data_IF_871959546048
#
_entry.id   IF_871959546048
#
_cell.length_a   1.000
_cell.length_b   1.000
_cell.length_c   1.000
_cell.angle_alpha   90.00
_cell.angle_beta   90.00
_cell.angle_gamma   90.00
#
_symmetry.space_group_name_H-M   'P 1'
#
loop_
_entity.id
_entity.type
_entity.pdbx_description
1 polymer ?
#
# COMPACT_ATOMS: atom_id res chain seq x y z
N UNK A 1 9.66 -24.02 2.05
CA UNK A 1 10.97 -24.13 1.45
C UNK A 1 10.12 -25.70 1.40
N UNK A 2 9.29 -26.20 1.66
CA UNK A 2 8.55 -27.47 1.95
C UNK A 2 7.68 -28.08 0.93
N UNK A 3 7.97 -26.75 -0.25
CA UNK A 3 6.98 -27.69 -1.06
C UNK A 3 8.06 -27.55 -2.68
N UNK A 4 9.22 -26.66 -2.42
CA UNK A 4 10.25 -26.60 -3.39
C UNK A 4 11.19 -27.83 -3.56
N UNK A 5 11.35 -28.18 -4.88
CA UNK A 5 12.10 -29.61 -4.86
C UNK A 5 13.94 -29.28 -4.89
N UNK A 6 14.40 -27.99 -4.92
CA UNK A 6 15.55 -27.19 -5.15
C UNK A 6 15.26 -26.18 -3.99
N UNK A 7 16.38 -26.13 -3.28
CA UNK A 7 16.81 -24.91 -2.81
C UNK A 7 17.35 -23.47 -3.64
N UNK A 8 16.32 -22.26 -3.23
CA UNK A 8 16.65 -20.90 -3.91
C UNK A 8 17.91 -20.88 -4.11
N UNK A 9 18.95 -20.94 -3.51
CA UNK A 9 20.25 -21.05 -3.67
C UNK A 9 21.08 -21.75 -5.05
N UNK A 10 20.23 -23.02 -4.86
CA UNK A 10 20.67 -24.06 -5.90
C UNK A 10 20.22 -23.59 -7.14
N UNK A 11 19.31 -22.26 -7.56
CA UNK A 11 19.08 -21.98 -9.05
C UNK A 11 20.52 -21.61 -9.56
N UNK A 12 20.34 -21.66 -11.08
CA UNK A 12 20.87 -21.14 -12.08
C UNK A 12 20.94 -19.86 -12.03
N UNK A 13 19.63 -19.04 -12.24
CA UNK A 13 19.62 -17.96 -11.88
C UNK A 13 19.95 -17.29 -10.79
N UNK A 14 20.30 -15.52 -11.00
CA UNK A 14 20.08 -14.71 -9.71
C UNK A 14 18.70 -14.13 -8.84
N UNK A 15 18.29 -14.74 -7.90
CA UNK A 15 17.10 -14.50 -8.03
C UNK A 15 17.25 -13.55 -6.16
N UNK A 16 16.79 -12.14 -6.61
CA UNK A 16 16.22 -11.07 -5.50
C UNK A 16 15.13 -10.96 -4.91
N UNK A 17 14.76 -11.03 -3.62
CA UNK A 17 13.38 -11.02 -3.27
C UNK A 17 13.25 -9.93 -2.92
N UNK A 18 12.48 -8.93 -3.13
CA UNK A 18 11.66 -8.22 -2.51
C UNK A 18 10.05 -8.49 -1.81
N UNK A 19 9.83 -8.17 -0.46
CA UNK A 19 8.81 -7.98 0.40
C UNK A 19 8.13 -6.82 -0.14
N UNK A 20 6.85 -6.85 -0.47
CA UNK A 20 6.32 -5.60 -1.28
C UNK A 20 5.02 -6.12 -0.16
N UNK A 21 4.35 -4.07 0.32
CA UNK A 21 3.46 -3.76 0.99
C UNK A 21 2.75 -2.96 -0.06
N UNK A 22 1.68 -2.02 0.13
CA UNK A 22 0.72 -0.92 -0.66
C UNK A 22 1.94 0.07 -1.10
N UNK A 23 1.58 0.45 -2.45
CA UNK A 23 2.59 1.50 -2.84
C UNK A 23 2.57 0.87 -4.41
N UNK A 24 3.56 2.21 -5.06
CA UNK A 24 3.69 2.36 -6.66
C UNK A 24 5.28 2.28 -6.91
N UNK A 25 5.77 1.36 -7.80
CA UNK A 25 6.88 1.14 -8.56
C UNK A 25 7.07 0.86 -9.50
N UNK A 26 8.01 0.96 -10.13
CA UNK A 26 8.37 0.40 -11.60
C UNK A 26 8.96 -1.20 -11.52
N UNK A 27 8.72 -1.97 -12.81
CA UNK A 27 9.60 -2.63 -12.92
C UNK A 27 10.29 -2.67 -14.89
N UNK A 28 11.17 -2.26 -14.53
CA UNK A 28 11.66 -2.25 -16.53
C UNK A 28 10.02 -0.58 -16.79
N UNK A 29 9.61 -1.23 -17.74
CA UNK A 29 8.58 -0.45 -18.44
C UNK A 29 7.06 -0.85 -17.63
N UNK A 30 7.05 -1.27 -16.55
CA UNK A 30 5.75 -1.96 -16.45
C UNK A 30 5.97 -1.14 -14.96
N UNK A 31 4.73 0.00 -14.87
CA UNK A 31 4.18 0.36 -13.62
C UNK A 31 3.33 -0.38 -13.00
N UNK A 32 3.76 -0.55 -11.36
CA UNK A 32 3.18 -1.57 -10.77
C UNK A 32 2.43 -0.33 -9.87
N UNK A 33 0.72 -0.75 -9.18
CA UNK A 33 0.24 -0.10 -8.23
C UNK A 33 -0.01 -0.97 -7.03
N UNK A 34 0.17 -1.32 -6.25
CA UNK A 34 -0.35 -2.31 -5.35
C UNK A 34 -1.07 -2.09 -3.77
N UNK A 35 -2.24 -3.06 -3.38
CA UNK A 35 -3.18 -2.34 -2.78
C UNK A 35 -3.48 -3.61 -2.20
N UNK A 36 -3.69 -3.41 -0.64
CA UNK A 36 -4.51 -5.08 0.04
C UNK A 36 -5.29 -5.04 0.09
N UNK A 37 -5.60 -6.08 -0.30
CA UNK A 37 -7.22 -6.61 -0.65
C UNK A 37 -7.65 -7.05 0.71
N UNK A 38 -9.39 -6.57 0.71
CA UNK A 38 -9.98 -7.25 1.72
C UNK A 38 -9.84 -8.93 2.06
N UNK A 39 -9.18 -9.40 2.24
CA UNK A 39 -8.86 -10.52 2.73
C UNK A 39 -8.69 -11.31 3.90
N UNK A 40 -8.77 -12.57 5.13
CA UNK A 40 -8.25 -12.66 6.00
C UNK A 40 -6.70 -13.25 6.25
N UNK A 41 -5.58 -13.47 4.79
CA UNK A 41 -4.35 -13.47 4.68
C UNK A 41 -3.92 -11.65 4.51
N UNK A 42 -2.76 -11.90 4.78
CA UNK A 42 -1.73 -10.74 3.90
C UNK A 42 -2.45 -10.82 2.24
N UNK A 43 -3.00 -10.00 1.32
CA UNK A 43 -3.31 -10.28 0.37
C UNK A 43 -2.99 -9.63 -0.67
N UNK A 44 -2.21 -9.18 -1.86
CA UNK A 44 -1.64 -7.89 -2.02
C UNK A 44 -2.94 -8.32 -3.38
N UNK A 45 -3.28 -7.41 -4.37
CA UNK A 45 -3.66 -6.76 -5.50
C UNK A 45 -2.55 -6.19 -6.60
N UNK A 46 -2.88 -6.32 -7.87
CA UNK A 46 -1.66 -5.77 -8.31
C UNK A 46 -2.35 -4.88 -9.36
N UNK A 47 -2.11 -3.75 -9.97
CA UNK A 47 -2.09 -2.92 -10.95
C UNK A 47 -1.19 -2.81 -11.57
N UNK A 48 -0.81 -3.11 -13.04
CA UNK A 48 -0.32 -3.11 -13.83
C UNK A 48 -0.44 -2.34 -15.33
N UNK A 49 0.63 -0.80 -15.68
CA UNK A 49 0.44 -0.05 -16.55
C UNK A 49 1.67 -0.30 -17.54
N UNK A 50 1.62 -1.16 -18.38
CA UNK A 50 2.38 -0.88 -19.57
C UNK A 50 1.95 -0.49 -20.97
N UNK A 51 2.50 -0.06 -22.00
CA UNK A 51 2.69 0.07 -23.30
C UNK A 51 0.91 1.19 -23.56
N UNK A 52 0.44 1.94 -22.62
CA UNK A 52 -1.23 2.55 -22.65
C UNK A 52 -1.92 1.25 -22.27
N UNK A 53 -1.83 0.15 -21.93
CA UNK A 53 -2.61 -0.85 -21.43
C UNK A 53 -2.69 -1.23 -19.88
N UNK A 54 -3.92 -1.83 -18.90
CA UNK A 54 -3.94 -1.58 -17.64
C UNK A 54 -4.50 -2.97 -17.53
N UNK A 55 -3.77 -3.64 -16.68
CA UNK A 55 -4.18 -5.07 -16.26
C UNK A 55 -4.68 -4.70 -14.96
N UNK A 56 -5.61 -5.29 -14.16
CA UNK A 56 -5.66 -5.87 -13.12
C UNK A 56 -6.04 -6.43 -12.26
N UNK A 57 -5.33 -7.16 -11.18
CA UNK A 57 -5.06 -8.78 -10.76
C UNK A 57 -5.36 -8.79 -8.89
N UNK A 58 -6.64 -8.96 -8.78
CA UNK A 58 -7.13 -8.77 -7.61
C UNK A 58 -7.82 -10.21 -7.20
N UNK A 59 -6.88 -11.49 -6.79
CA UNK A 59 -7.35 -12.76 -6.47
C UNK A 59 -8.03 -13.05 -5.41
N UNK A 60 -8.14 -12.47 -4.28
CA UNK A 60 -8.65 -12.90 -3.35
C UNK A 60 -9.12 -11.79 -2.26
N UNK A 61 -10.39 -11.18 -2.67
CA UNK A 61 -10.95 -10.18 -2.19
C UNK A 61 -12.41 -10.47 -1.43
N UNK A 62 -13.00 -10.04 -0.36
CA UNK A 62 -14.18 -10.09 0.02
C UNK A 62 -14.89 -8.55 -0.10
N UNK A 63 -16.27 -8.44 -0.49
CA UNK A 63 -16.94 -7.14 -0.39
C UNK A 63 -16.69 -6.77 1.22
N UNK A 64 -16.34 -5.42 1.11
CA UNK A 64 -16.51 -4.75 2.63
C UNK A 64 -17.85 -4.79 2.98
N UNK A 65 -18.61 -4.25 2.43
CA UNK A 65 -20.03 -4.52 2.49
C UNK A 65 -20.93 -5.83 2.43
N UNK A 66 -21.15 -6.58 3.38
CA UNK A 66 -21.71 -8.25 2.87
C UNK A 66 -22.94 -8.10 1.84
N UNK A 67 -23.63 -7.23 1.88
CA UNK A 67 -24.97 -6.67 1.66
C UNK A 67 -24.86 -6.57 -0.21
N UNK A 68 -23.63 -6.11 -0.59
CA UNK A 68 -22.87 -6.08 -1.98
C UNK A 68 -22.70 -7.26 -2.62
N UNK A 69 -22.51 -8.57 -1.78
CA UNK A 69 -22.38 -9.73 -2.32
C UNK A 69 -23.47 -10.27 -3.13
N UNK A 70 -24.84 -9.51 -3.20
CA UNK A 70 -26.05 -10.07 -4.12
C UNK A 70 -26.11 -9.10 -5.45
N UNK A 71 -25.25 -8.07 -5.57
CA UNK A 71 -24.82 -6.85 -6.23
C UNK A 71 -25.85 -5.77 -5.90
N UNK A 72 -25.54 -4.65 -6.45
CA UNK A 72 -26.03 -3.22 -5.94
C UNK A 72 -25.44 -1.85 -5.99
N UNK A 73 -25.32 -0.75 -5.23
CA UNK A 73 -24.81 -0.08 -5.27
C UNK A 73 -23.46 0.25 -4.96
N UNK A 74 -22.20 -0.09 -5.18
CA UNK A 74 -20.62 -0.26 -4.92
C UNK A 74 -20.46 1.35 -3.90
N UNK A 75 -21.38 2.59 -4.80
CA UNK A 75 -20.82 3.87 -4.18
C UNK A 75 -21.36 3.78 -2.69
N UNK A 76 -22.03 3.05 -2.10
CA UNK A 76 -22.74 2.99 -0.86
C UNK A 76 -21.87 2.40 0.41
N UNK A 77 -21.02 1.80 0.33
CA UNK A 77 -19.03 1.78 0.90
C UNK A 77 -18.47 2.12 0.17
N UNK A 78 -17.82 3.36 1.28
CA UNK A 78 -16.67 4.06 0.81
C UNK A 78 -15.35 3.21 0.36
N UNK A 79 -15.43 1.78 1.17
CA UNK A 79 -14.19 0.88 0.94
C UNK A 79 -14.40 0.01 -0.17
N UNK A 80 -15.67 -0.27 -1.02
CA UNK A 80 -16.33 -0.75 -2.22
C UNK A 80 -16.00 0.14 -3.54
N UNK A 81 -15.93 0.99 -2.69
CA UNK A 81 -16.41 2.29 -3.85
C UNK A 81 -14.71 2.46 -4.03
N UNK A 82 -13.75 2.71 -2.86
CA UNK A 82 -12.49 2.82 -2.98
C UNK A 82 -12.27 1.70 -3.94
N UNK A 83 -11.82 0.46 -3.74
CA UNK A 83 -11.67 -0.55 -4.48
C UNK A 83 -11.82 -0.20 -6.15
N UNK A 84 -13.63 -0.44 -5.87
CA UNK A 84 -13.57 -0.07 -7.68
C UNK A 84 -13.28 1.63 -7.73
N UNK A 85 -12.46 2.48 -7.81
CA UNK A 85 -11.85 3.51 -8.04
C UNK A 85 -10.40 3.15 -8.13
N UNK A 86 -9.36 2.10 -7.49
CA UNK A 86 -8.33 1.45 -7.75
C UNK A 86 -8.65 0.67 -9.29
N UNK A 87 -9.61 0.42 -9.58
CA UNK A 87 -9.40 -0.76 -10.85
C UNK A 87 -10.10 0.01 -12.04
N UNK A 88 -10.66 1.18 -12.17
CA UNK A 88 -10.77 1.94 -12.59
C UNK A 88 -10.14 2.06 -14.36
N UNK A 89 -10.94 2.19 -15.11
CA UNK A 89 -10.38 1.98 -16.43
C UNK A 89 -9.35 1.26 -16.93
N UNK A 90 -9.93 -0.46 -16.29
CA UNK A 90 -8.52 -1.28 -16.50
C UNK A 90 -9.13 -1.95 -17.61
N UNK A 91 -8.24 -2.06 -18.93
CA UNK A 91 -7.98 -3.12 -19.92
C UNK A 91 -9.24 -4.74 -20.11
N UNK A 92 -8.28 -4.99 -18.37
CA UNK A 92 -8.51 -6.42 -18.32
C UNK A 92 -8.62 -6.32 -16.95
N UNK A 93 -9.67 -6.44 -16.09
CA UNK A 93 -9.66 -7.17 -14.66
C UNK A 93 -9.62 -8.68 -14.36
N UNK A 94 -8.40 -9.22 -13.57
CA UNK A 94 -8.56 -10.47 -13.33
C UNK A 94 -9.13 -10.74 -11.74
N UNK A 95 -10.53 -10.89 -11.19
CA UNK A 95 -10.59 -11.00 -10.43
C UNK A 95 -11.35 -12.07 -9.47
N UNK A 96 -10.98 -12.38 -8.17
CA UNK A 96 -11.93 -13.27 -7.33
C UNK A 96 -13.70 -13.47 -7.37
N UNK A 97 -13.88 -14.57 -8.15
CA UNK A 97 -15.22 -14.54 -8.15
C UNK A 97 -16.13 -15.67 -7.69
N UNK A 98 -15.08 -16.66 -6.65
CA UNK A 98 -15.49 -17.79 -6.21
C UNK A 98 -16.60 -18.16 -5.60
N UNK A 99 -17.72 -17.40 -5.19
CA UNK A 99 -19.27 -17.56 -5.31
C UNK A 99 -20.30 -17.12 -6.06
N UNK A 100 -21.39 -17.41 -5.91
CA UNK A 100 -22.49 -16.59 -5.72
C UNK A 100 -22.90 -16.64 -4.76
N UNK A 101 -24.27 -15.50 -4.65
CA UNK A 101 -24.86 -14.67 -3.88
C UNK A 101 -25.36 -15.26 -2.58
N UNK A 102 -25.92 -16.14 -3.46
CA UNK A 102 -26.86 -17.35 -2.90
C UNK A 102 -25.56 -18.57 -2.01
N UNK A 103 -24.66 -18.25 -2.08
CA UNK A 103 -23.32 -19.64 -1.32
C UNK A 103 -23.00 -18.62 -0.64
N UNK A 104 -22.45 -17.61 -0.41
CA UNK A 104 -21.91 -16.31 0.27
C UNK A 104 -22.29 -16.78 1.77
N UNK A 105 -23.61 -16.50 1.87
CA UNK A 105 -23.99 -16.30 3.68
C UNK A 105 -23.29 -17.35 4.40
N UNK A 106 -22.96 -18.45 3.79
CA UNK A 106 -21.94 -19.56 4.85
C UNK A 106 -20.16 -19.25 4.26
N UNK A 107 -20.19 -18.57 3.60
CA UNK A 107 -18.81 -17.98 3.39
C UNK A 107 -18.23 -16.62 3.95
N UNK A 108 -19.08 -16.13 4.37
CA UNK A 108 -18.29 -14.73 5.06
C UNK A 108 -17.69 -14.94 5.93
N UNK A 109 -16.67 -13.87 5.54
CA UNK A 109 -15.35 -13.96 6.13
C UNK A 109 -14.13 -14.53 5.80
N UNK A 110 -14.22 -15.22 4.96
CA UNK A 110 -13.35 -16.70 4.10
C UNK A 110 -12.23 -15.26 2.98
N UNK A 111 -12.76 -14.46 2.50
CA UNK A 111 -11.96 -13.04 1.98
C UNK A 111 -12.30 -13.49 0.30
N UNK A 112 -13.56 -13.98 -0.05
CA UNK A 112 -13.79 -14.49 -1.12
C UNK A 112 -15.32 -13.39 -1.99
N UNK A 113 -14.78 -13.06 -3.00
CA UNK A 113 -16.22 -12.32 -3.64
C UNK A 113 -17.23 -13.01 -4.43
N UNK A 114 -17.96 -12.91 -4.46
CA UNK A 114 -19.26 -13.24 -5.55
C UNK A 114 -19.62 -12.75 -7.11
N UNK A 115 -20.14 -13.41 -8.21
CA UNK A 115 -19.97 -13.31 -9.42
C UNK A 115 -20.67 -11.74 -9.43
N UNK A 116 -22.14 -11.52 -8.87
CA UNK A 116 -22.87 -10.09 -8.74
C UNK A 116 -22.31 -9.04 -8.18
N UNK A 117 -20.87 -8.89 -7.25
CA UNK A 117 -20.36 -8.24 -6.82
C UNK A 117 -19.44 -7.67 -7.86
N UNK A 118 -18.51 -8.41 -8.39
CA UNK A 118 -17.48 -8.24 -9.29
C UNK A 118 -17.91 -7.77 -10.47
N UNK A 119 -19.44 -8.10 -10.73
CA UNK A 119 -19.88 -7.20 -12.11
C UNK A 119 -20.17 -5.83 -11.66
N UNK A 120 -20.65 -6.24 -10.56
CA UNK A 120 -21.21 -4.41 -10.24
C UNK A 120 -19.92 -3.61 -9.69
N UNK A 121 -18.83 -4.05 -9.46
CA UNK A 121 -17.55 -3.20 -9.10
C UNK A 121 -16.82 -3.03 -10.64
N UNK A 122 -16.95 -3.79 -11.52
CA UNK A 122 -16.58 -3.46 -12.72
C UNK A 122 -16.87 -2.48 -13.92
N UNK A 123 -18.58 -2.84 -13.58
CA UNK A 123 -19.10 -1.75 -13.72
C UNK A 123 -19.41 -0.45 -13.39
N UNK A 124 -18.85 -0.12 -12.24
CA UNK A 124 -18.82 1.34 -11.36
C UNK A 124 -17.52 1.99 -11.78
N UNK A 125 -16.42 0.63 -11.98
CA UNK A 125 -15.18 1.16 -12.57
C UNK A 125 -14.87 1.36 -13.87
N UNK A 126 -15.65 1.12 -14.89
CA UNK A 126 -15.75 1.42 -16.35
C UNK A 126 -14.70 0.19 -17.06
N UNK A 127 -14.38 -1.03 -16.38
CA UNK A 127 -13.41 -1.95 -16.81
C UNK A 127 -13.93 -2.56 -18.29
N UNK A 128 -13.32 -2.89 -18.83
CA UNK A 128 -13.38 -3.06 -20.26
C UNK A 128 -13.75 -4.70 -20.72
N UNK A 129 -12.93 -5.43 -19.97
CA UNK A 129 -13.44 -6.92 -19.50
C UNK A 129 -12.63 -7.62 -18.44
N UNK A 130 -13.42 -8.64 -17.55
CA UNK A 130 -13.12 -9.33 -16.46
C UNK A 130 -13.32 -11.15 -16.53
N UNK A 131 -12.29 -11.15 -16.46
CA UNK A 131 -12.12 -12.57 -16.29
C UNK A 131 -12.27 -12.68 -14.81
N UNK A 132 -13.32 -13.97 -14.73
CA UNK A 132 -13.35 -14.37 -13.35
C UNK A 132 -12.86 -15.55 -12.94
N UNK A 133 -12.00 -15.25 -11.99
CA UNK A 133 -10.73 -15.84 -11.50
C UNK A 133 -11.13 -16.49 -9.90
N UNK A 134 -10.21 -17.58 -9.39
CA UNK A 134 -10.64 -18.04 -8.58
C UNK A 134 -11.77 -18.93 -7.90
N UNK A 135 -12.22 -19.94 -9.17
CA UNK A 135 -13.06 -20.51 -8.59
C UNK A 135 -13.25 -21.29 -8.12
N UNK A 136 -14.43 -22.11 -7.38
CA UNK A 136 -14.56 -23.29 -6.26
C UNK A 136 -13.58 -24.20 -6.58
N UNK A 137 -12.67 -24.96 -6.32
CA UNK A 137 -12.01 -26.23 -6.51
C UNK A 137 -13.62 -27.16 -6.83
N UNK A 138 -14.25 -27.04 -6.07
CA UNK A 138 -15.42 -28.15 -6.33
C UNK A 138 -16.23 -27.91 -7.31
N UNK A 139 -16.15 -26.66 -8.34
CA UNK A 139 -16.77 -26.86 -9.41
C UNK A 139 -16.04 -27.25 -10.70
N UNK A 140 -17.13 -27.83 -11.82
CA UNK A 140 -16.75 -28.78 -12.49
C UNK A 140 -16.88 -27.52 -13.85
N UNK A 141 -16.08 -27.76 -14.70
CA UNK A 141 -16.16 -26.99 -16.15
C UNK A 141 -17.50 -26.79 -16.83
N UNK A 142 -18.91 -27.61 -16.54
CA UNK A 142 -20.06 -26.88 -17.17
C UNK A 142 -20.94 -26.30 -16.13
N UNK A 143 -20.26 -25.91 -14.54
CA UNK A 143 -20.52 -25.41 -13.95
C UNK A 143 -20.07 -24.04 -13.55
N UNK A 144 -18.76 -23.90 -14.43
CA UNK A 144 -17.74 -22.63 -14.47
C UNK A 144 -18.91 -22.29 -15.64
N UNK A 145 -18.80 -22.60 -16.59
CA UNK A 145 -19.64 -22.33 -18.02
C UNK A 145 -20.77 -21.83 -17.39
N UNK A 146 -21.94 -22.06 -17.26
CA UNK A 146 -23.46 -21.63 -15.90
C UNK A 146 -23.02 -20.50 -15.38
N UNK A 147 -21.96 -20.07 -14.80
CA UNK A 147 -21.59 -19.22 -14.06
C UNK A 147 -21.56 -18.10 -14.88
N UNK A 148 -20.38 -18.35 -15.75
CA UNK A 148 -20.39 -17.22 -16.64
C UNK A 148 -21.69 -16.67 -17.32
N UNK A 149 -22.45 -17.35 -17.77
CA UNK A 149 -23.92 -17.48 -18.47
C UNK A 149 -24.60 -16.41 -17.10
N UNK A 150 -25.02 -16.58 -15.75
CA UNK A 150 -25.34 -16.10 -14.84
C UNK A 150 -24.91 -14.59 -14.75
N UNK A 151 -23.26 -14.69 -14.61
CA UNK A 151 -22.62 -13.52 -15.02
C UNK A 151 -23.40 -12.62 -16.00
N UNK A 152 -23.40 -12.58 -16.70
CA UNK A 152 -23.54 -12.46 -18.17
C UNK A 152 -25.54 -11.99 -17.97
N UNK A 153 -26.26 -12.43 -17.43
CA UNK A 153 -27.48 -12.21 -17.31
C UNK A 153 -27.11 -10.98 -15.91
N UNK A 154 -26.84 -11.48 -15.21
CA UNK A 154 -26.37 -9.97 -14.30
C UNK A 154 -25.76 -8.92 -14.65
N UNK A 155 -25.10 -8.66 -15.57
CA UNK A 155 -24.37 -8.07 -15.89
C UNK A 155 -25.67 -7.13 -17.37
N UNK A 156 -26.32 -7.68 -17.74
CA UNK A 156 -27.36 -7.00 -18.42
C UNK A 156 -28.51 -6.25 -17.72
N UNK A 157 -28.34 -6.97 -16.52
CA UNK A 157 -29.25 -5.98 -15.49
C UNK A 157 -29.06 -4.96 -15.09
N UNK A 158 -27.43 -5.33 -14.43
CA UNK A 158 -26.76 -4.15 -13.96
C UNK A 158 -26.19 -2.65 -14.97
N UNK A 159 -26.87 -3.42 -16.42
CA UNK A 159 -26.01 -2.07 -17.45
C UNK A 159 -24.62 -2.44 -17.69
N UNK A 160 -24.10 -3.44 -17.07
CA UNK A 160 -22.52 -3.76 -18.00
C UNK A 160 -22.47 -4.54 -18.95
N UNK A 161 -21.53 -3.71 -19.72
CA UNK A 161 -21.39 -3.78 -21.45
C UNK A 161 -19.78 -4.51 -21.67
N UNK A 162 -19.28 -4.49 -20.80
CA UNK A 162 -18.01 -5.18 -20.74
C UNK A 162 -17.60 -6.43 -21.10
N UNK A 163 -16.24 -7.12 -21.65
CA UNK A 163 -16.49 -8.34 -21.60
C UNK A 163 -16.44 -9.46 -20.79
N UNK A 164 -17.16 -10.99 -20.32
CA UNK A 164 -17.08 -11.91 -19.22
C UNK A 164 -16.57 -12.55 -19.69
N UNK A 165 -15.45 -13.71 -19.28
CA UNK A 165 -15.26 -14.79 -19.02
C UNK A 165 -14.81 -15.68 -18.11
N UNK A 166 -14.83 -16.80 -18.18
CA UNK A 166 -14.23 -17.01 -16.77
C UNK A 166 -12.44 -17.68 -17.42
N UNK A 167 -11.49 -17.20 -16.28
CA UNK A 167 -10.51 -17.20 -16.78
C UNK A 167 -9.96 -19.28 -16.86
N UNK A 168 -9.01 -19.35 -17.72
CA UNK A 168 -8.66 -20.81 -17.96
C UNK A 168 -7.15 -21.12 -18.22
N UNK A 169 -6.67 -22.25 -17.76
CA UNK A 169 -5.29 -22.44 -17.41
C UNK A 169 -5.29 -23.01 -19.00
N UNK A 170 -3.30 -21.61 -19.20
CA UNK A 170 -2.95 -21.68 -20.88
C UNK A 170 -3.62 -20.71 -21.56
N UNK A 171 -4.70 -20.12 -21.47
CA UNK A 171 -5.49 -19.20 -22.35
C UNK A 171 -4.52 -17.65 -22.45
N UNK A 172 -4.58 -16.87 -23.09
CA UNK A 172 -3.93 -16.14 -23.36
C UNK A 172 -4.88 -15.05 -23.74
N UNK A 173 -4.87 -13.48 -23.03
CA UNK A 173 -5.37 -12.45 -23.86
C UNK A 173 -4.69 -11.33 -23.82
N UNK A 174 -4.72 -10.71 -25.28
CA UNK A 174 -4.14 -9.83 -25.98
C UNK A 174 -4.78 -8.22 -25.81
N UNK A 175 -3.95 -7.64 -25.30
CA UNK A 175 -4.37 -6.31 -24.93
C UNK A 175 -3.91 -5.13 -26.13
N UNK A 176 -4.61 -4.14 -26.40
CA UNK A 176 -3.82 -3.10 -27.48
C UNK A 176 -4.02 -1.99 -26.69
N UNK A 177 -2.52 -1.82 -25.88
CA UNK A 177 -2.93 -0.10 -25.52
C UNK A 177 -3.27 0.88 -25.98
N UNK A 178 -3.91 2.22 -25.39
CA UNK A 178 -4.10 2.94 -25.80
C UNK A 178 -2.89 4.20 -25.73
N UNK A 179 -2.49 4.46 -26.87
CA UNK A 179 -1.98 5.71 -27.47
C UNK A 179 -1.76 6.92 -26.63
N UNK A 180 -2.97 7.32 -26.66
CA UNK A 180 -2.99 8.41 -25.80
C UNK A 180 -3.08 8.00 -24.07
N UNK A 181 -3.94 7.12 -23.80
CA UNK A 181 -3.16 6.76 -22.33
C UNK A 181 -1.61 6.16 -22.46
N UNK A 182 -0.71 6.10 -22.66
CA UNK A 182 0.47 5.94 -23.11
C UNK A 182 1.33 7.08 -23.09
N UNK A 183 0.70 7.89 -23.67
CA UNK A 183 1.41 9.71 -23.76
C UNK A 183 1.34 10.22 -22.25
N UNK A 184 -0.25 9.93 -21.29
CA UNK A 184 -0.12 9.92 -20.68
C UNK A 184 0.55 9.50 -19.13
N UNK A 185 0.36 8.21 -19.70
CA UNK A 185 1.57 7.70 -18.52
C UNK A 185 3.22 8.28 -18.12
N UNK A 186 3.44 8.40 -19.59
CA UNK A 186 4.51 8.61 -19.44
C UNK A 186 4.95 10.44 -19.27
N UNK A 187 3.35 10.88 -19.34
CA UNK A 187 3.32 12.37 -18.74
C UNK A 187 3.42 12.29 -16.99
N UNK A 188 2.63 11.18 -16.74
CA UNK A 188 2.49 11.06 -14.98
C UNK A 188 4.24 10.75 -14.62
N UNK A 189 4.43 10.03 -15.25
CA UNK A 189 5.72 9.63 -14.57
C UNK A 189 6.29 10.68 -14.41
N UNK A 190 6.50 11.63 -15.81
CA UNK A 190 6.88 13.14 -15.81
C UNK A 190 6.89 14.24 -14.49
N UNK A 191 5.78 14.40 -14.14
CA UNK A 191 5.17 15.08 -13.58
C UNK A 191 4.35 14.78 -12.30
N UNK A 192 4.13 13.68 -11.69
CA UNK A 192 3.55 13.13 -10.25
C UNK A 192 4.61 14.26 -9.11
N UNK A 193 4.15 14.74 -8.46
CA UNK A 193 4.82 14.84 -7.63
C UNK A 193 4.53 13.59 -6.54
N UNK A 194 5.30 12.96 -6.29
CA UNK A 194 5.05 11.62 -5.32
C UNK A 194 4.28 12.48 -4.15
N UNK A 195 2.91 11.92 -3.42
CA UNK A 195 2.56 12.46 -2.10
C UNK A 195 3.30 12.02 -1.10
N UNK A 196 4.46 13.22 -0.87
CA UNK A 196 5.23 13.33 0.72
C UNK A 196 3.72 13.21 1.31
N UNK A 197 2.99 12.34 1.76
CA UNK A 197 2.55 12.56 3.34
C UNK A 197 3.44 11.97 4.24
N UNK A 198 4.68 12.97 5.30
CA UNK A 198 5.27 12.97 5.98
C UNK A 198 4.13 12.41 7.01
N UNK A 199 4.45 11.29 7.13
CA UNK A 199 4.25 10.32 8.58
C UNK A 199 5.26 10.44 9.35
N UNK A 200 4.52 10.98 11.06
CA UNK A 200 5.86 10.30 11.96
C UNK A 200 5.79 8.94 12.47
N UNK A 201 6.53 8.32 13.00
CA UNK A 201 7.24 7.09 12.88
C UNK A 201 6.14 6.75 14.37
N UNK A 202 4.81 6.14 13.58
CA UNK A 202 3.89 5.73 14.71
C UNK A 202 4.13 4.43 15.29
N UNK A 203 3.87 4.99 16.56
CA UNK A 203 4.34 4.18 17.81
C UNK A 203 3.81 2.58 17.44
N UNK A 204 4.59 1.38 18.23
CA UNK A 204 4.03 0.26 18.10
C UNK A 204 3.09 -0.38 19.07
N UNK A 205 2.45 0.77 19.55
CA UNK A 205 1.31 0.56 20.56
C UNK A 205 0.06 0.78 19.97
N UNK A 206 -0.92 0.02 20.57
CA UNK A 206 -2.29 -0.07 20.34
C UNK A 206 -3.26 0.34 21.43
N UNK A 207 -4.39 1.11 21.19
CA UNK A 207 -5.23 1.31 22.26
C UNK A 207 -6.72 0.33 22.24
N UNK A 208 -6.68 -0.47 22.71
CA UNK A 208 -8.11 -1.10 22.87
C UNK A 208 -9.35 -0.45 23.56
N UNK A 209 -10.30 0.46 23.10
CA UNK A 209 -11.00 0.41 23.73
C UNK A 209 -12.39 -0.80 23.78
N UNK A 210 -12.69 -1.53 24.41
CA UNK A 210 -13.46 -2.75 24.42
C UNK A 210 -14.03 -3.45 26.12
N UNK A 211 -15.52 -2.62 26.16
CA UNK A 211 -16.48 -3.12 27.51
C UNK A 211 -16.34 -4.26 27.63
N UNK A 212 -16.51 -5.18 26.45
CA UNK A 212 -16.56 -6.52 26.48
C UNK A 212 -15.41 -7.33 26.60
N UNK A 213 -16.07 -8.15 27.53
CA UNK A 213 -14.47 -8.65 28.21
C UNK A 213 -14.17 -9.83 27.26
N UNK A 214 -15.04 -10.29 26.24
CA UNK A 214 -14.69 -11.32 25.17
C UNK A 214 -14.13 -10.59 24.15
N UNK A 215 -14.56 -9.07 24.03
CA UNK A 215 -13.78 -8.58 22.60
C UNK A 215 -12.74 -8.37 23.15
N UNK A 216 -12.19 -7.59 24.17
CA UNK A 216 -11.29 -7.01 24.88
C UNK A 216 -10.33 -8.47 25.16
N UNK A 217 -10.67 -9.65 25.36
CA UNK A 217 -9.23 -10.49 25.52
C UNK A 217 -9.19 -11.06 23.81
N UNK A 218 -10.02 -11.44 23.01
CA UNK A 218 -9.72 -11.81 21.51
C UNK A 218 -8.71 -10.69 21.12
N UNK A 219 -8.86 -9.65 21.08
CA UNK A 219 -8.21 -7.95 20.54
C UNK A 219 -6.99 -7.94 21.47
N UNK A 220 -6.81 -8.01 22.44
CA UNK A 220 -5.60 -8.24 23.30
C UNK A 220 -4.61 -8.94 23.05
N UNK A 221 -4.97 -10.68 22.65
CA UNK A 221 -4.50 -11.49 22.78
C UNK A 221 -3.69 -11.42 21.09
N UNK A 222 -4.86 -11.39 19.95
CA UNK A 222 -4.04 -10.94 18.83
C UNK A 222 -3.12 -9.40 18.47
N UNK A 223 -3.05 -8.54 19.37
CA UNK A 223 -2.26 -7.72 18.80
C UNK A 223 -0.84 -8.08 20.33
N UNK A 224 -0.76 -8.81 21.00
CA UNK A 224 0.30 -8.99 21.90
C UNK A 224 0.74 -10.12 21.31
N UNK A 225 0.22 -11.17 20.59
CA UNK A 225 1.03 -12.28 19.73
C UNK A 225 1.72 -11.43 18.42
N UNK A 226 1.45 -10.30 18.10
CA UNK A 226 2.47 -9.33 17.33
C UNK A 226 3.67 -8.71 17.91
N UNK A 227 3.15 -9.17 18.74
CA UNK A 227 4.59 -7.92 19.67
C UNK A 227 4.25 -6.58 19.55
N UNK A 228 3.38 -6.10 19.77
CA UNK A 228 2.51 -4.77 19.91
C UNK A 228 2.49 -4.55 21.48
N UNK A 229 2.73 -3.38 22.09
CA UNK A 229 2.49 -2.37 23.47
C UNK A 229 0.93 -1.98 22.69
N UNK A 230 0.03 -3.12 24.24
CA UNK A 230 -0.88 -2.89 23.98
C UNK A 230 -1.61 -2.15 25.52
N UNK A 231 -2.67 -1.19 25.20
CA UNK A 231 -3.50 -0.62 26.62
C UNK A 231 -5.10 -0.79 25.90
N UNK A 232 -5.55 -1.64 26.94
CA UNK A 232 -6.65 -1.75 26.94
C UNK A 232 -7.11 -1.01 27.96
N UNK A 233 -8.64 -0.58 27.37
CA UNK A 233 -9.10 0.58 28.29
C UNK A 233 -11.34 -0.13 28.30
N UNK A 234 -12.06 -0.34 29.34
CA UNK A 234 -13.29 -0.43 29.32
C UNK A 234 -14.10 0.77 29.51
N UNK A 235 -13.61 2.15 29.82
CA UNK A 235 -13.95 3.44 29.44
C UNK A 235 -14.03 4.58 28.12
N UNK A 236 -14.63 4.67 27.50
CA UNK A 236 -14.91 6.12 26.75
C UNK A 236 -13.48 7.11 27.28
N UNK A 237 -13.39 7.48 28.47
CA UNK A 237 -12.86 8.46 29.04
C UNK A 237 -11.40 8.37 28.70
N UNK A 238 -10.89 6.65 29.58
CA UNK A 238 -9.92 6.11 29.72
C UNK A 238 -9.37 6.06 27.95
N UNK A 239 -10.26 5.34 27.02
CA UNK A 239 -9.46 5.09 26.08
C UNK A 239 -9.18 6.56 25.09
N UNK A 240 -9.96 7.57 25.30
CA UNK A 240 -9.36 8.66 24.97
C UNK A 240 -8.04 9.28 25.85
N UNK A 241 -7.51 9.37 26.89
CA UNK A 241 -6.67 9.55 27.87
C UNK A 241 -5.90 9.00 27.15
N UNK A 242 -5.83 7.48 27.12
CA UNK A 242 -4.44 6.37 26.21
C UNK A 242 -4.40 6.65 24.95
N UNK A 243 -4.94 7.68 24.17
CA UNK A 243 -5.09 7.76 22.79
C UNK A 243 -3.47 9.14 23.06
N UNK A 244 -4.20 9.39 24.10
CA UNK A 244 -3.18 10.95 24.64
C UNK A 244 -1.99 10.92 24.82
N UNK A 245 -1.56 9.85 25.85
CA UNK A 245 -0.79 9.60 26.31
C UNK A 245 -0.11 8.69 25.75
N UNK A 246 0.03 7.32 24.83
CA UNK A 246 0.65 6.68 24.32
C UNK A 246 0.96 6.62 22.80
N UNK A 247 -0.17 7.71 22.45
CA UNK A 247 0.26 8.07 21.03
C UNK A 247 0.27 6.88 19.77
N UNK A 248 -0.59 6.46 20.22
CA UNK A 248 -0.53 4.44 19.69
C UNK A 248 -0.45 4.86 18.10
N UNK A 249 -0.13 3.66 17.38
CA UNK A 249 -0.26 3.92 16.08
C UNK A 249 -1.56 3.28 15.50
N UNK A 250 -2.35 3.02 16.15
CA UNK A 250 -3.53 2.26 15.57
C UNK A 250 -4.44 1.99 17.16
N UNK A 251 -5.78 2.29 16.71
CA UNK A 251 -6.94 1.83 17.71
C UNK A 251 -7.76 1.19 17.55
N UNK A 252 -8.52 0.35 18.33
CA UNK A 252 -9.48 -0.56 18.04
C UNK A 252 -10.51 -0.25 18.47
N UNK A 253 -11.67 -0.23 18.53
CA UNK A 253 -13.01 0.73 19.07
C UNK A 253 -14.18 -0.37 19.11
N UNK A 254 -14.63 -0.83 20.35
CA UNK A 254 -15.67 -1.64 20.11
C UNK A 254 -17.10 -0.70 20.20
N UNK A 255 -17.74 -1.01 18.79
CA UNK A 255 -19.04 -0.60 18.75
C UNK A 255 -20.33 -0.57 19.91
N UNK A 256 -20.54 0.10 20.47
CA UNK A 256 -21.61 -0.33 22.11
C UNK A 256 -22.84 0.69 20.79
N UNK A 257 -23.54 -0.59 21.32
CA UNK A 257 -25.16 -0.32 20.41
C UNK A 257 -25.59 0.59 21.22
N UNK A 258 -25.46 1.43 22.23
CA UNK A 258 -26.50 1.37 23.67
C UNK A 258 -26.57 2.75 24.47
N UNK A 259 -25.13 3.77 23.48
CA UNK A 259 -25.32 4.72 24.11
C UNK A 259 -26.48 5.51 23.40
N UNK A 260 -27.27 5.87 23.83
CA UNK A 260 -28.36 6.60 23.23
C UNK A 260 -28.47 8.14 23.91
N UNK A 261 -27.57 8.21 24.70
CA UNK A 261 -27.19 9.55 25.46
C UNK A 261 -26.23 10.54 24.85
N UNK A 262 -25.64 10.18 23.73
CA UNK A 262 -24.59 11.39 22.54
C UNK A 262 -23.72 11.83 23.54
N UNK A 263 -23.41 11.57 24.89
CA UNK A 263 -22.52 12.57 25.40
C UNK A 263 -21.07 12.97 25.16
N UNK A 264 -20.31 11.66 24.40
CA UNK A 264 -18.99 11.19 23.79
C UNK A 264 -18.99 10.15 22.81
N UNK A 265 -18.32 10.67 22.30
CA UNK A 265 -17.87 9.90 20.78
C UNK A 265 -16.02 9.72 20.77
N UNK A 266 -16.00 8.64 21.16
CA UNK A 266 -14.23 8.64 20.74
C UNK A 266 -13.63 8.99 19.42
N UNK A 267 -13.99 8.44 18.76
CA UNK A 267 -13.75 8.89 17.07
C UNK A 267 -13.82 9.92 17.14
N UNK A 268 -15.26 10.67 17.25
CA UNK A 268 -14.75 12.10 17.40
C UNK A 268 -13.96 13.07 18.12
N UNK A 269 -14.15 12.52 18.67
CA UNK A 269 -13.05 13.25 19.83
C UNK A 269 -11.52 13.31 19.35
N UNK A 270 -11.17 11.81 18.97
CA UNK A 270 -9.59 11.89 18.37
C UNK A 270 -9.30 12.36 16.84
N UNK A 271 -10.71 12.69 16.60
CA UNK A 271 -10.76 13.63 15.30
C UNK A 271 -10.32 15.15 15.66
N UNK A 272 -10.61 15.33 16.29
CA UNK A 272 -10.39 16.97 17.25
C UNK A 272 -9.44 17.24 17.97
N UNK A 273 -8.32 16.51 17.88
CA UNK A 273 -7.18 16.52 18.70
C UNK A 273 -6.25 17.60 17.84
N UNK A 274 -5.74 18.44 18.48
CA UNK A 274 -4.57 19.47 17.86
C UNK A 274 -3.31 18.72 17.61
N UNK A 275 -3.25 17.58 17.73
CA UNK A 275 -1.83 17.08 17.44
C UNK A 275 -2.37 15.96 16.12
N UNK A 276 -2.00 16.83 14.85
CA UNK A 276 -1.98 15.89 13.86
C UNK A 276 -1.65 14.54 13.54
N UNK A 277 -0.48 14.03 14.19
CA UNK A 277 -0.46 12.77 14.48
C UNK A 277 -1.20 11.89 15.15
N UNK A 278 -1.90 12.57 16.45
CA UNK A 278 -2.71 11.72 16.94
C UNK A 278 -4.47 11.95 16.26
N UNK A 279 -4.93 13.31 15.68
CA UNK A 279 -6.11 12.96 14.82
C UNK A 279 -6.06 12.41 13.69
N UNK A 280 -5.21 12.43 13.33
CA UNK A 280 -4.94 11.22 11.99
C UNK A 280 -4.93 9.65 12.57
N UNK A 281 -4.75 9.10 13.46
CA UNK A 281 -4.53 7.91 13.92
C UNK A 281 -5.61 6.86 13.37
N UNK A 282 -5.02 5.54 12.34
CA UNK A 282 -6.22 4.73 12.25
C UNK A 282 -7.26 4.46 13.43
N UNK A 283 -8.28 4.56 13.04
CA UNK A 283 -9.41 3.98 14.32
C UNK A 283 -10.07 2.69 13.74
N UNK A 284 -9.97 1.61 13.77
CA UNK A 284 -10.92 0.36 13.82
C UNK A 284 -12.17 0.44 14.49
N UNK A 285 -13.36 0.37 13.88
CA UNK A 285 -14.52 0.15 14.43
C UNK A 285 -14.50 -1.51 14.90
N UNK A 286 -14.61 -1.73 15.64
CA UNK A 286 -15.17 -3.85 16.29
C UNK A 286 -16.87 -3.90 16.48
N UNK A 287 -17.44 -4.70 15.66
CA UNK A 287 -18.88 -4.79 15.65
C UNK A 287 -19.35 -5.64 15.08
N UNK A 288 -20.92 -5.88 15.42
CA UNK A 288 -21.58 -6.36 14.20
C UNK A 288 -21.64 -5.69 12.62
N UNK A 289 -21.55 -6.31 11.84
CA UNK A 289 -21.55 -5.54 10.53
C UNK A 289 -22.31 -4.19 10.10
N UNK A 290 -21.19 -3.47 9.89
CA UNK A 290 -22.04 -1.92 9.05
C UNK A 290 -23.09 -0.97 8.96
N UNK A 291 -23.56 -2.77 8.30
CA UNK A 291 -25.31 -2.56 7.51
C UNK A 291 -26.35 -1.64 8.74
N UNK A 292 -25.99 -2.16 10.29
CA UNK A 292 -26.66 -1.36 11.11
C UNK A 292 -26.40 -0.24 11.82
N UNK A 293 -25.34 0.45 11.61
CA UNK A 293 -24.98 1.50 12.24
C UNK A 293 -25.68 2.80 11.46
N UNK A 294 -25.66 4.10 11.46
CA UNK A 294 -26.02 4.97 10.80
C UNK A 294 -26.05 6.18 11.77
N UNK A 295 -25.47 6.59 11.78
CA UNK A 295 -25.55 8.44 11.62
C UNK A 295 -24.62 8.64 10.57
N UNK A 296 -24.81 9.77 9.54
CA UNK A 296 -24.20 10.11 8.27
C UNK A 296 -23.28 10.98 8.52
N UNK A 297 -22.69 11.23 9.81
CA UNK A 297 -21.64 12.06 10.24
C UNK A 297 -19.92 11.32 10.57
N UNK A 298 -20.28 10.47 11.12
CA UNK A 298 -19.51 9.64 11.71
C UNK A 298 -18.71 8.18 10.69
N UNK A 299 -18.77 7.63 9.43
CA UNK A 299 -18.12 6.73 8.37
C UNK A 299 -16.93 7.48 8.04
N UNK A 300 -16.96 8.92 7.89
CA UNK A 300 -16.03 9.41 7.53
C UNK A 300 -14.05 10.01 8.24
N UNK A 301 -14.82 9.47 9.41
CA UNK A 301 -13.90 10.07 10.71
C UNK A 301 -13.31 8.30 10.69
N UNK A 302 -13.85 6.79 10.65
CA UNK A 302 -13.48 5.57 10.63
C UNK A 302 -12.75 5.36 9.67
N UNK A 303 -11.59 4.27 10.06
CA UNK A 303 -10.44 4.02 8.79
C UNK A 303 -11.29 2.97 8.29
N UNK A 304 -11.69 1.72 9.11
CA UNK A 304 -12.06 0.59 8.40
C UNK A 304 -12.87 -0.24 9.57
N UNK A 305 -13.74 -1.26 9.41
CA UNK A 305 -14.88 -1.96 10.13
C UNK A 305 -14.48 -3.26 9.97
N UNK A 306 -14.01 -3.69 11.42
CA UNK A 306 -13.76 -5.10 11.64
C UNK A 306 -15.30 -5.82 12.53
N UNK A 307 -15.47 -6.25 11.16
CA UNK A 307 -17.14 -7.41 11.33
C UNK A 307 -16.99 -8.36 13.01
N UNK A 308 -17.96 -8.19 14.05
CA UNK A 308 -17.56 -9.11 15.02
C UNK A 308 -19.17 -10.25 15.06
N UNK A 309 -18.41 -11.43 15.17
CA UNK A 309 -17.72 -12.25 15.65
C UNK A 309 -16.46 -12.28 15.39
N UNK A 310 -15.12 -12.27 14.92
CA UNK A 310 -14.00 -12.40 14.30
C UNK A 310 -13.00 -13.69 15.20
N UNK A 311 -12.41 -14.21 14.59
CA UNK A 311 -11.35 -15.18 15.26
C UNK A 311 -10.18 -14.26 15.17
N UNK A 312 -8.57 -14.57 16.82
CA UNK A 312 -7.89 -14.44 16.99
C UNK A 312 -7.03 -14.38 15.80
N UNK A 313 -7.20 -15.12 14.61
CA UNK A 313 -6.12 -15.24 14.10
C UNK A 313 -6.61 -14.20 12.38
N UNK A 314 -8.15 -14.01 12.36
CA UNK A 314 -8.43 -13.24 11.43
C UNK A 314 -8.23 -11.71 11.98
N UNK A 315 -8.31 -11.98 13.35
CA UNK A 315 -8.05 -10.13 13.67
C UNK A 315 -6.53 -9.74 13.66
N UNK A 316 -5.63 -10.95 14.35
CA UNK A 316 -4.05 -10.77 14.17
C UNK A 316 -4.11 -10.06 12.54
N UNK A 317 -4.10 -11.30 11.52
CA UNK A 317 -3.86 -10.79 9.95
C UNK A 317 -4.01 -9.55 9.97
N UNK A 318 -5.29 -8.80 9.87
CA UNK A 318 -6.17 -7.86 9.72
C UNK A 318 -5.16 -6.68 10.97
N UNK A 319 -4.64 -6.75 11.75
CA UNK A 319 -3.65 -6.38 12.78
C UNK A 319 -2.37 -5.86 11.25
N UNK A 320 -1.68 -6.70 11.21
CA UNK A 320 -0.98 -7.13 10.38
C UNK A 320 -0.62 -6.20 9.33
N UNK A 321 -1.88 -6.28 8.53
CA UNK A 321 -2.22 -5.24 7.08
C UNK A 321 -2.59 -4.16 7.32
N UNK A 322 -3.23 -3.74 8.54
CA UNK A 322 -3.21 -1.91 9.59
C UNK A 322 -1.69 -1.73 9.35
N UNK A 323 -0.99 -2.33 10.10
CA UNK A 323 0.39 -1.65 10.60
C UNK A 323 1.38 -1.29 9.16
N UNK A 324 1.39 -2.54 8.31
CA UNK A 324 1.78 -2.80 7.36
C UNK A 324 1.75 -1.25 6.25
N UNK A 325 0.14 -0.75 6.16
CA UNK A 325 -0.13 -0.12 5.17
C UNK A 325 -0.10 1.41 5.70
N UNK A 326 0.70 1.31 7.21
CA UNK A 326 0.84 2.72 8.11
C UNK A 326 2.49 2.83 7.94
N UNK A 327 3.11 1.29 7.94
CA UNK A 327 4.75 0.98 8.59
C UNK A 327 5.45 1.56 7.50
N UNK A 328 5.71 2.81 6.81
CA UNK A 328 6.52 3.38 5.78
C UNK A 328 7.13 4.02 7.39
N UNK A 329 8.43 3.69 7.63
CA UNK A 329 9.36 3.74 9.08
C UNK A 329 10.17 4.41 8.64
N UNK A 330 10.68 4.72 7.71
CA UNK A 330 12.04 5.39 7.00
C UNK A 330 11.04 7.23 6.86
N UNK A 331 11.78 7.85 7.44
CA UNK A 331 11.65 9.00 7.12
C UNK A 331 11.79 9.67 5.69
N UNK A 332 11.24 10.46 4.67
CA UNK A 332 11.66 11.02 3.61
C UNK A 332 12.17 12.38 4.35
N UNK A 333 13.06 12.73 3.28
CA UNK A 333 14.06 13.84 3.99
C UNK A 333 12.85 15.29 3.17
N UNK A 334 12.74 15.99 4.39
CA UNK A 334 12.05 17.38 4.40
C UNK A 334 12.91 17.75 3.27
N UNK A 335 11.70 18.81 2.74
CA UNK A 335 12.09 19.67 1.28
C UNK A 335 13.28 20.88 1.74
N UNK A 336 14.21 21.46 1.30
CA UNK A 336 14.95 22.17 2.03
C UNK A 336 14.05 23.57 1.47
N UNK A 337 14.23 24.43 2.99
CA UNK A 337 13.62 26.04 2.61
C UNK A 337 13.90 26.58 1.49
N UNK A 338 14.80 26.67 1.19
CA UNK A 338 15.02 27.33 -0.86
C UNK A 338 15.13 26.23 -1.89
N UNK A 339 14.20 25.21 -1.67
CA UNK A 339 14.35 23.66 -2.96
C UNK A 339 13.97 24.68 -4.39
N UNK A 340 13.53 24.91 -4.63
CA UNK A 340 12.65 26.30 -5.74
C UNK A 340 14.15 26.67 -6.22
N UNK A 341 15.14 27.17 -5.04
CA UNK A 341 16.43 28.26 -5.78
C UNK A 341 17.42 26.95 -6.33
N UNK A 342 17.63 25.66 -5.32
CA UNK A 342 18.24 24.51 -5.21
C UNK A 342 18.08 23.61 -6.12
N UNK A 343 16.96 23.80 -6.97
CA UNK A 343 16.33 22.85 -8.47
C UNK A 343 16.71 23.49 -9.65
N UNK A 344 17.02 25.28 -9.85
CA UNK A 344 17.12 26.04 -10.60
C UNK A 344 18.65 26.27 -10.91
N UNK A 345 19.37 26.07 -9.43
CA UNK A 345 20.91 26.07 -9.81
C UNK A 345 21.68 24.57 -10.46
N UNK A 346 20.28 23.77 -9.58
CA UNK A 346 20.67 22.26 -10.05
C UNK A 346 20.21 21.93 -12.09
N UNK A 347 19.35 22.54 -12.29
CA UNK A 347 19.40 22.74 -13.67
C UNK A 347 19.64 23.80 -14.93
N UNK A 348 20.51 24.68 -14.15
CA UNK A 348 21.54 25.57 -14.57
C UNK A 348 22.72 24.77 -15.24
N UNK A 349 23.39 23.90 -14.14
CA UNK A 349 24.89 22.93 -14.41
C UNK A 349 24.08 22.13 -15.82
N UNK A 350 23.16 21.88 -16.10
CA UNK A 350 22.94 20.93 -17.23
C UNK A 350 23.55 19.81 -17.57
N UNK A 351 23.67 19.16 -16.24
CA UNK A 351 24.60 17.92 -16.06
C UNK A 351 23.33 16.97 -16.26
N UNK A 352 21.98 17.10 -15.42
CA UNK A 352 21.14 15.80 -15.11
C UNK A 352 21.27 15.05 -16.93
N UNK A 353 20.78 13.90 -17.06
CA UNK A 353 20.44 12.96 -17.89
C UNK A 353 21.59 13.28 -19.06
N UNK A 354 22.65 13.62 -18.06
CA UNK A 354 23.84 14.14 -19.57
C UNK A 354 25.10 11.95 -19.84
N UNK A 355 25.51 12.09 -20.69
CA UNK A 355 26.29 11.04 -20.57
C UNK A 355 27.53 10.67 -19.86
N UNK A 356 27.78 9.64 -19.41
CA UNK A 356 29.19 9.48 -18.04
C UNK A 356 30.33 10.05 -18.65
N UNK A 357 31.05 10.83 -17.55
CA UNK A 357 32.21 11.66 -18.28
C UNK A 357 33.34 11.04 -16.81
N UNK A 358 34.19 10.81 -17.61
CA UNK A 358 35.71 10.71 -16.94
C UNK A 358 35.80 11.22 -15.24
N UNK A 359 36.01 12.23 -15.65
CA UNK A 359 36.23 13.26 -14.43
C UNK A 359 35.46 12.81 -13.42
N UNK A 360 34.23 12.16 -13.46
CA UNK A 360 32.92 12.13 -12.18
C UNK A 360 33.50 10.38 -12.20
N UNK A 361 33.80 10.13 -12.63
CA UNK A 361 33.62 8.49 -12.74
C UNK A 361 35.31 8.40 -11.93
N UNK A 362 36.54 9.16 -12.27
CA UNK A 362 37.95 8.46 -12.02
C UNK A 362 37.38 8.75 -10.30
N UNK A 363 37.12 10.07 -9.66
CA UNK A 363 36.62 10.52 -8.08
C UNK A 363 36.06 9.36 -7.34
N UNK A 364 34.65 8.80 -8.20
CA UNK A 364 33.57 7.45 -7.58
C UNK A 364 34.67 5.93 -7.36
N UNK A 365 35.28 6.18 -8.54
CA UNK A 365 36.51 4.77 -7.91
C UNK A 365 37.47 5.29 -7.32
N UNK A 366 38.20 6.14 -7.55
CA UNK A 366 39.11 6.50 -6.23
C UNK A 366 38.68 6.63 -5.20
N UNK A 367 37.38 7.14 -4.45
CA UNK A 367 36.68 7.54 -3.36
C UNK A 367 36.31 5.69 -2.76
N UNK A 368 35.79 4.83 -3.51
CA UNK A 368 35.46 3.35 -3.40
C UNK A 368 36.82 2.70 -3.17
N UNK A 369 37.77 2.57 -3.75
CA UNK A 369 39.01 2.02 -3.52
C UNK A 369 39.39 3.02 -2.47
N UNK A 370 39.71 3.57 -1.83
CA UNK A 370 40.16 4.48 -0.43
C UNK A 370 39.99 4.03 0.32
N UNK A 371 38.36 4.43 0.42
CA UNK A 371 37.65 3.89 2.00
C UNK A 371 37.07 2.44 1.80
N UNK A 372 37.42 1.81 0.54
CA UNK A 372 37.40 0.45 0.86
C UNK A 372 35.97 -0.18 0.98
N UNK A 373 35.17 0.53 0.21
CA UNK A 373 33.36 0.54 0.00
C UNK A 373 32.97 0.48 -1.08
N UNK A 374 31.99 -0.97 -1.00
CA UNK A 374 31.78 -1.23 -2.46
C UNK A 374 30.65 -0.51 -3.65
N UNK A 375 30.20 0.51 -2.93
CA UNK A 375 29.34 1.69 -3.62
C UNK A 375 29.53 3.22 -3.47
N UNK A 376 30.28 3.81 -4.42
CA UNK A 376 30.24 5.40 -4.26
C UNK A 376 29.66 6.05 -5.83
N UNK A 377 29.60 7.39 -5.02
CA UNK A 377 28.36 7.83 -5.93
C UNK A 377 28.46 9.22 -6.31
N UNK A 378 28.63 9.94 -7.51
CA UNK A 378 28.40 11.45 -7.05
C UNK A 378 26.53 11.52 -7.75
N UNK A 379 25.84 11.66 -7.14
CA UNK A 379 24.59 11.88 -7.18
C UNK A 379 24.50 13.72 -7.24
N UNK A 380 23.28 13.73 -7.87
CA UNK A 380 22.64 14.90 -7.61
C UNK A 380 20.51 14.53 -7.36
N UNK A 381 20.53 15.31 -6.39
CA UNK A 381 18.82 15.24 -6.02
C UNK A 381 17.67 16.52 -6.81
N UNK A 382 16.85 15.57 -7.78
CA UNK A 382 16.29 16.36 -8.54
C UNK A 382 15.09 16.55 -7.71
N UNK A 383 13.90 17.20 -8.28
CA UNK A 383 12.50 16.84 -7.91
C UNK A 383 11.81 16.48 -7.24
N UNK A 384 11.94 15.07 -7.92
CA UNK A 384 11.25 13.69 -7.34
C UNK A 384 12.43 12.43 -7.19
N UNK A 385 13.14 12.65 -7.94
CA UNK A 385 14.56 11.92 -8.42
C UNK A 385 15.75 11.98 -7.61
N UNK A 386 16.66 11.05 -7.12
CA UNK A 386 18.42 11.23 -6.88
C UNK A 386 19.09 10.35 -8.53
N UNK A 387 19.19 11.03 -9.30
CA UNK A 387 20.04 10.41 -10.28
C UNK A 387 21.94 10.48 -9.85
N UNK A 388 22.14 9.39 -10.76
CA UNK A 388 23.42 9.31 -10.35
C UNK A 388 24.62 9.35 -11.57
N UNK A 389 25.42 10.90 -11.11
CA UNK A 389 26.22 11.70 -12.74
C UNK A 389 27.43 10.38 -12.63
N UNK A 390 27.53 9.98 -11.66
CA UNK A 390 28.48 8.75 -11.62
C UNK A 390 28.85 7.40 -10.23
N UNK A 391 28.80 6.52 -10.44
CA UNK A 391 28.63 5.50 -9.75
C UNK A 391 28.98 4.55 -10.00
N UNK A 392 30.05 3.98 -8.63
CA UNK A 392 30.63 2.32 -8.55
C UNK A 392 29.46 1.48 -7.58
N UNK A 393 29.50 0.15 -8.13
CA UNK A 393 29.07 -0.75 -6.88
C UNK A 393 27.53 -1.11 -7.23
N UNK A 394 26.64 -0.17 -8.01
CA UNK A 394 25.09 -0.12 -8.25
C UNK A 394 25.25 0.00 -10.02
N UNK A 395 23.94 -0.50 -10.41
CA UNK A 395 23.65 -0.77 -11.42
C UNK A 395 22.66 0.03 -12.08
N UNK A 396 21.80 0.37 -11.15
CA UNK A 396 20.68 1.94 -10.85
C UNK A 396 21.23 2.88 -11.36
N UNK A 397 20.85 4.16 -12.25
CA UNK A 397 21.30 5.17 -12.88
C UNK A 397 20.71 6.23 -12.10
N UNK A 398 19.44 5.89 -11.32
CA UNK A 398 18.49 6.70 -10.64
C UNK A 398 17.49 6.34 -9.68
N UNK A 399 17.50 6.64 -8.49
CA UNK A 399 16.22 5.93 -7.43
C UNK A 399 15.38 6.77 -7.11
N UNK A 400 14.07 6.99 -6.62
CA UNK A 400 13.35 7.97 -6.01
C UNK A 400 14.12 8.67 -5.27
N UNK A 401 13.63 9.61 -5.03
CA UNK A 401 13.65 10.64 -4.12
C UNK A 401 13.38 10.86 -2.89
N UNK A 402 12.16 10.33 -2.52
CA UNK A 402 11.94 9.56 -1.21
C UNK A 402 12.57 8.68 -0.14
N UNK A 403 13.20 7.57 -1.01
CA UNK A 403 14.18 6.65 -0.41
C UNK A 403 15.39 7.03 -0.34
N UNK A 404 16.03 8.38 -0.66
CA UNK A 404 17.58 8.75 -1.18
C UNK A 404 17.92 9.63 0.33
N UNK A 405 19.24 8.44 0.75
CA UNK A 405 19.56 8.74 1.82
C UNK A 405 20.42 10.48 1.71
N UNK A 406 20.46 10.59 0.06
CA UNK A 406 21.12 11.98 -0.32
C UNK A 406 20.45 12.76 -0.17
N UNK A 407 19.30 12.97 0.25
CA UNK A 407 18.03 13.87 0.06
C UNK A 407 18.19 14.41 1.54
N UNK A 408 18.60 13.59 2.76
CA UNK A 408 18.72 13.99 3.82
C UNK A 408 20.03 14.53 3.99
N UNK A 409 21.11 14.26 2.97
CA UNK A 409 22.28 15.13 3.03
C UNK A 409 22.40 16.17 2.71
N UNK A 410 21.40 16.53 1.90
CA UNK A 410 21.70 17.75 1.30
C UNK A 410 20.81 19.02 2.38
N UNK A 411 19.97 18.46 3.16
CA UNK A 411 19.81 19.45 3.83
C UNK A 411 20.64 20.36 5.13
N UNK A 412 21.75 19.91 5.09
CA UNK A 412 23.10 20.53 5.59
C UNK A 412 24.20 20.80 5.19
N UNK A 413 24.82 21.41 5.67
CA UNK A 413 26.58 21.75 4.34
C UNK A 413 27.55 20.66 5.38
N UNK A 414 27.26 20.31 6.42
CA UNK A 414 28.51 18.68 6.59
C UNK A 414 28.14 17.81 6.57
N UNK A 415 28.83 16.61 6.30
CA UNK A 415 28.81 15.32 6.48
C UNK A 415 27.72 14.91 7.10
N UNK A 416 26.95 14.16 6.22
CA UNK A 416 25.94 13.21 7.12
C UNK A 416 26.64 11.64 7.09
N UNK A 417 27.06 11.50 7.79
CA UNK A 417 27.11 9.32 8.57
C UNK A 417 26.07 8.93 9.18
N UNK A 418 25.86 8.19 8.70
CA UNK A 418 24.46 6.89 9.58
C UNK A 418 25.61 5.88 9.50
N UNK A 419 26.04 5.57 10.91
CA UNK A 419 27.22 4.37 11.43
C UNK A 419 26.18 2.71 10.94
N UNK A 420 24.84 2.90 10.96
CA UNK A 420 24.02 1.48 11.04
C UNK A 420 22.74 2.04 10.56
N UNK A 421 22.66 1.51 9.35
CA UNK A 421 21.03 2.66 9.08
C UNK A 421 19.83 1.59 9.40
N UNK A 422 20.06 0.63 9.62
CA UNK A 422 19.67 -0.60 10.74
C UNK A 422 18.44 -0.23 11.59
N UNK A 423 19.67 0.71 12.50
CA UNK A 423 19.99 1.22 14.24
C UNK A 423 19.38 2.53 13.56
N UNK A 424 18.96 2.76 12.90
CA UNK A 424 18.84 4.89 12.27
C UNK A 424 17.36 4.65 12.11
N UNK A 425 16.74 5.39 12.82
CA UNK A 425 15.14 5.01 13.01
C UNK A 425 14.63 6.19 11.54
N UNK A 426 15.62 6.74 10.97
CA UNK A 426 15.45 7.39 9.67
C UNK A 426 15.09 6.83 8.37
N UNK A 427 15.73 5.37 8.47
CA UNK A 427 16.38 4.73 7.61
C UNK A 427 16.18 3.00 7.92
N UNK A 428 15.73 2.71 9.02
CA UNK A 428 15.67 0.91 9.64
C UNK A 428 14.78 0.40 8.40
N UNK A 429 14.20 0.68 7.99
CA UNK A 429 12.84 -0.21 6.86
C UNK A 429 13.18 0.87 5.11
N UNK A 430 14.10 1.17 5.19
CA UNK A 430 14.14 1.81 4.08
C UNK A 430 14.31 1.10 2.83
N UNK A 431 13.73 0.73 1.68
CA UNK A 431 14.05 0.30 0.80
C UNK A 431 15.77 -0.16 0.53
N UNK A 432 16.47 0.62 0.51
CA UNK A 432 17.93 0.34 0.22
C UNK A 432 18.68 -0.25 1.20
N UNK A 433 18.09 -0.16 2.65
CA UNK A 433 18.51 -0.93 3.87
C UNK A 433 17.82 -2.34 4.16
N UNK A 434 16.55 -2.61 4.11
CA UNK A 434 16.16 -3.52 3.80
C UNK A 434 16.11 -4.62 2.61
N UNK A 435 15.91 -4.02 1.90
CA UNK A 435 15.82 -4.38 0.19
C UNK A 435 17.40 -4.54 -0.45
N UNK A 436 17.79 -4.42 -1.61
CA UNK A 436 18.71 -4.61 -2.30
C UNK A 436 19.21 -2.90 -2.15
N UNK A 437 20.49 -2.51 -2.22
CA UNK A 437 21.85 -3.06 -1.86
C UNK A 437 22.04 -3.44 -0.62
N UNK A 438 20.91 -3.73 0.49
CA UNK A 438 21.00 -4.12 2.11
C UNK A 438 22.31 -2.84 2.48
N UNK A 439 21.80 -1.91 2.61
CA UNK A 439 22.45 -0.74 2.72
C UNK A 439 23.07 -0.58 4.43
N UNK A 440 23.83 -0.26 5.34
CA UNK A 440 24.10 -0.60 6.12
C UNK A 440 24.82 0.90 6.86
N UNK A 441 25.95 1.36 6.31
CA UNK A 441 27.02 2.17 6.45
C UNK A 441 26.06 3.18 5.50
N UNK A 442 26.25 4.60 6.04
CA UNK A 442 26.16 5.57 4.24
C UNK A 442 26.98 6.95 5.10
N UNK A 443 27.96 7.30 3.92
CA UNK A 443 28.79 8.92 4.61
C UNK A 443 28.09 9.49 3.05
N UNK A 444 27.45 10.87 3.57
CA UNK A 444 27.23 12.25 2.48
C UNK A 444 27.43 13.00 2.45
N UNK A 445 28.26 13.71 1.68
CA UNK A 445 28.36 15.25 1.99
C UNK A 445 28.36 15.78 1.00
N UNK A 446 27.23 16.56 0.37
CA UNK A 446 26.94 17.99 0.18
C UNK A 446 27.82 18.85 -0.78
N UNK A 447 27.67 18.55 -2.28
CA UNK A 447 28.33 19.05 -2.82
C UNK A 447 27.77 20.95 -2.83
N UNK A 448 28.29 22.31 -2.65
CA UNK A 448 28.13 23.25 -2.20
C UNK A 448 28.66 24.04 -3.52
N UNK A 449 27.30 24.74 -4.55
CA UNK A 449 27.96 25.44 -5.33
C UNK A 449 28.30 26.73 -5.05
N UNK A 450 29.09 28.11 -6.01
CA UNK A 450 29.48 29.26 -5.46
C UNK A 450 28.16 29.82 -4.85
N UNK A 451 27.10 29.46 -5.39
CA UNK A 451 25.84 30.67 -4.93
C UNK A 451 25.49 29.65 -3.42
N UNK A 452 25.60 28.98 -2.86
CA UNK A 452 25.24 28.29 -1.74
C UNK A 452 24.05 27.22 -2.19
N UNK A 453 24.12 26.93 -3.21
CA UNK A 453 23.16 25.95 -3.43
C UNK A 453 23.97 24.45 -3.12
N UNK A 454 23.20 23.46 -2.94
CA UNK A 454 23.28 21.79 -2.78
C UNK A 454 22.83 20.94 -3.60
#
# INVERSE_FOLDING_TARGET
YTYFPIAIDQLAASVVHQDLVEGVFDIGDIHVDTRFLNHPALTLGYRLEVDGAVVVYASDHEPHDHDLSAGGDVARNRHDDAHAAWLAGADLLIHDAQYLASEFGDHVGWGHSTVEYVIDVARRADVARVALYHHDPKRTDDQIDALVELARAHAARAGYRGEIFAAAEGSTVTLSGDADRRAQLVARRRSAPIATTSRSARSDSVVIFAPTATVANVLFEAAHSEGLDVVVADDLHEAYAAVQHHSPGIVLAESVVDNDDGSFNLVAAIRELDDPDLNSVPVIMVGPSAARWRPDSLETHITEWLVWPASEFFVRTKLRAWLLRHANKWQNAPLPADEDVRLAALRELAILDTDPEERFDRHTAEISELLDVPVALVSLVDADRQWFKSHVGIAARETPRDMSLCAHAILGDDLLQVPDALADARFADNPLVVGGPRMRFYAGLPLVLRDGAR
#
